data_IF_886019299896
#
_entry.id   IF_886019299896
#
_cell.length_a   1.000
_cell.length_b   1.000
_cell.length_c   1.000
_cell.angle_alpha   90.00
_cell.angle_beta   90.00
_cell.angle_gamma   90.00
#
_symmetry.space_group_name_H-M   'P 1'
#
loop_
_entity.id
_entity.type
_entity.pdbx_description
1 polymer ?
#
# COMPACT_ATOMS: atom_id res chain seq x y z
N UNK A 1 7.81 -19.10 -5.13
CA UNK A 1 6.26 -19.39 -5.83
C UNK A 1 5.53 -19.61 -4.48
N UNK A 2 5.41 -20.29 -3.61
CA UNK A 2 4.50 -20.32 -2.37
C UNK A 2 4.37 -18.82 -1.49
N UNK A 3 5.34 -18.54 -1.62
CA UNK A 3 5.35 -17.35 -0.99
C UNK A 3 4.68 -15.85 -1.76
N UNK A 4 4.85 -16.10 -2.86
CA UNK A 4 4.11 -15.21 -3.90
C UNK A 4 2.71 -15.59 -3.89
N UNK A 5 2.09 -16.89 -3.30
CA UNK A 5 0.82 -16.69 -3.59
C UNK A 5 0.43 -16.34 -2.23
N UNK A 6 0.58 -16.80 -0.99
CA UNK A 6 0.30 -15.97 -0.01
C UNK A 6 0.26 -14.42 0.07
N UNK A 7 1.42 -13.95 -0.38
CA UNK A 7 1.73 -12.28 -0.47
C UNK A 7 0.53 -12.02 -1.24
N UNK A 8 -0.21 -12.40 -1.81
CA UNK A 8 -0.91 -12.11 -3.40
C UNK A 8 -2.59 -12.05 -2.59
N UNK A 9 -2.91 -13.25 -2.02
CA UNK A 9 -3.72 -13.41 -1.41
C UNK A 9 -3.96 -12.95 -0.22
N UNK A 10 -2.95 -12.87 0.96
CA UNK A 10 -3.22 -11.98 2.26
C UNK A 10 -3.07 -10.34 1.76
N UNK A 11 -2.58 -10.11 0.48
CA UNK A 11 -2.39 -8.71 -0.18
C UNK A 11 -3.92 -8.02 -0.61
N UNK A 12 -4.83 -9.38 -1.30
CA UNK A 12 -5.94 -8.75 -1.50
C UNK A 12 -7.00 -7.61 -0.47
N UNK A 13 -7.54 -8.72 0.63
CA UNK A 13 -8.12 -7.93 1.78
C UNK A 13 -7.59 -6.40 1.95
N UNK A 14 -6.48 -6.08 2.52
CA UNK A 14 -6.07 -4.98 2.90
C UNK A 14 -6.36 -3.68 1.40
N UNK A 15 -5.98 -4.03 0.49
CA UNK A 15 -5.85 -3.66 -0.80
C UNK A 15 -7.78 -2.87 -0.93
N UNK A 16 -8.46 -4.07 -1.01
CA UNK A 16 -9.83 -3.78 -1.03
C UNK A 16 -10.44 -3.09 0.18
N UNK A 17 -10.02 -3.22 1.02
CA UNK A 17 -11.15 -2.80 2.06
C UNK A 17 -9.93 -1.42 2.73
N UNK A 18 -8.83 -1.07 2.71
CA UNK A 18 -8.30 0.26 2.71
C UNK A 18 -7.68 0.82 1.92
N UNK A 19 -6.70 0.45 1.15
CA UNK A 19 -5.88 1.31 -0.35
C UNK A 19 -7.07 2.04 -0.50
N UNK A 20 -7.42 1.25 -1.54
CA UNK A 20 -8.37 1.45 -2.46
C UNK A 20 -9.91 2.57 -1.89
N UNK A 21 -9.89 2.85 -0.78
CA UNK A 21 -11.46 3.67 -0.17
C UNK A 21 -10.82 4.92 -0.67
N UNK A 22 -9.23 5.52 -0.54
CA UNK A 22 -9.30 7.01 -1.58
C UNK A 22 -9.68 6.83 -2.44
N UNK A 23 -9.75 6.22 -3.74
CA UNK A 23 -10.43 6.13 -4.63
C UNK A 23 -11.89 5.68 -4.90
N UNK A 24 -12.67 4.97 -4.03
CA UNK A 24 -13.85 4.80 -4.34
C UNK A 24 -15.06 6.06 -4.30
N UNK A 25 -15.74 6.13 -4.89
CA UNK A 25 -17.23 7.05 -4.65
C UNK A 25 -17.60 6.75 -3.00
N UNK A 26 -17.18 8.08 -2.18
CA UNK A 26 -17.63 8.18 -0.91
C UNK A 26 -18.80 7.66 -0.52
N UNK A 27 -19.62 7.86 -1.65
CA UNK A 27 -21.63 7.52 -1.51
C UNK A 27 -21.75 5.51 -1.19
N UNK A 28 -20.40 5.05 -2.16
CA UNK A 28 -20.37 3.61 -2.22
C UNK A 28 -19.61 2.63 -0.86
N UNK A 29 -19.19 3.54 -0.38
CA UNK A 29 -18.15 2.92 0.55
C UNK A 29 -18.94 2.32 1.49
N UNK A 30 -19.42 1.27 2.17
CA UNK A 30 -20.00 0.88 3.46
C UNK A 30 -19.20 1.49 4.47
N UNK A 31 -20.36 1.66 5.91
CA UNK A 31 -19.65 2.13 6.95
C UNK A 31 -18.91 1.72 7.76
N UNK A 32 -18.71 -0.29 7.67
CA UNK A 32 -18.06 -0.84 8.04
C UNK A 32 -16.51 -0.30 7.78
N UNK A 33 -16.20 -0.65 6.44
CA UNK A 33 -15.22 0.28 5.68
C UNK A 33 -14.30 1.10 6.08
N UNK A 34 -15.51 2.39 5.97
CA UNK A 34 -14.57 3.79 6.41
C UNK A 34 -14.45 3.30 8.15
N UNK A 35 -14.79 2.89 8.78
CA UNK A 35 -15.02 2.77 10.03
C UNK A 35 -13.58 2.07 10.29
N UNK A 36 -13.63 0.88 9.31
CA UNK A 36 -11.99 0.47 9.51
C UNK A 36 -10.70 1.20 9.64
N UNK A 37 -11.19 1.84 8.09
CA UNK A 37 -9.99 2.89 7.59
C UNK A 37 -9.39 3.49 9.31
N UNK A 38 -11.04 4.10 9.40
CA UNK A 38 -10.88 5.21 10.71
C UNK A 38 -10.38 4.80 11.78
N UNK A 39 -10.63 3.61 12.31
CA UNK A 39 -9.97 2.97 13.71
C UNK A 39 -8.54 2.59 13.03
N UNK A 40 -7.91 2.27 12.03
CA UNK A 40 -6.57 2.03 11.62
C UNK A 40 -5.75 3.67 11.80
N UNK A 41 -6.37 4.79 11.36
CA UNK A 41 -5.78 5.57 11.67
C UNK A 41 -5.60 6.64 12.84
N UNK A 42 -7.04 6.79 13.87
CA UNK A 42 -6.76 6.60 14.64
C UNK A 42 -5.46 5.80 15.55
N UNK A 43 -5.42 4.58 15.49
CA UNK A 43 -4.80 3.88 16.16
C UNK A 43 -2.76 4.51 15.87
N UNK A 44 -2.62 4.39 14.55
CA UNK A 44 -1.48 4.62 13.87
C UNK A 44 -1.21 5.95 13.11
N UNK A 45 -1.99 6.67 13.53
CA UNK A 45 -1.91 7.90 12.98
C UNK A 45 -0.97 8.04 11.83
N UNK A 46 -0.79 7.32 10.96
CA UNK A 46 -0.70 6.98 9.22
C UNK A 46 -0.47 8.75 8.57
N UNK A 47 0.18 9.15 8.37
CA UNK A 47 0.42 10.10 7.33
C UNK A 47 -0.01 10.42 6.05
N UNK A 48 0.33 9.06 5.77
CA UNK A 48 0.19 9.14 4.16
C UNK A 48 -1.32 8.78 3.86
N UNK A 49 -1.88 7.42 4.16
CA UNK A 49 -3.20 7.06 4.23
C UNK A 49 -4.52 8.08 5.01
N UNK A 50 -3.76 9.01 6.41
CA UNK A 50 -4.92 10.00 6.64
C UNK A 50 -4.99 11.07 5.91
N UNK A 51 -3.86 11.49 5.10
CA UNK A 51 -3.49 12.47 4.27
C UNK A 51 -4.59 11.94 3.04
N UNK A 52 -4.22 11.14 2.35
CA UNK A 52 -5.48 10.42 1.14
C UNK A 52 -6.59 9.98 1.31
N UNK A 53 -7.06 10.00 2.31
CA UNK A 53 -8.60 9.41 3.10
C UNK A 53 -9.04 11.26 3.72
N UNK A 54 -7.98 12.74 3.59
CA UNK A 54 -8.93 13.59 4.39
C UNK A 54 -8.90 13.56 5.56
N UNK A 55 -8.47 12.77 6.97
CA UNK A 55 -8.23 12.93 7.74
C UNK A 55 -7.49 14.33 8.73
N UNK A 56 -6.62 14.87 7.73
CA UNK A 56 -5.93 15.91 8.03
C UNK A 56 -6.82 16.94 7.16
N UNK A 57 -7.53 16.70 6.27
CA UNK A 57 -8.27 17.91 5.81
C UNK A 57 -7.83 18.11 4.84
N UNK A 58 -8.74 19.18 3.81
CA UNK A 58 -8.98 18.90 2.84
C UNK A 58 -7.22 19.25 1.55
N UNK A 59 -6.61 20.41 1.92
CA UNK A 59 -5.52 21.23 1.69
C UNK A 59 -4.18 19.40 1.81
N UNK A 60 -4.60 18.56 2.71
CA UNK A 60 -3.43 17.85 2.90
C UNK A 60 -3.40 16.44 1.70
N UNK A 61 -4.99 16.52 1.70
CA UNK A 61 -5.35 15.37 1.01
C UNK A 61 -5.35 15.43 -1.11
N UNK A 62 -4.77 16.98 -1.24
CA UNK A 62 -4.44 17.97 -2.62
C UNK A 62 -3.17 17.46 -2.88
N UNK A 63 -2.45 17.66 -1.50
CA UNK A 63 -0.48 16.94 -1.71
C UNK A 63 -0.47 15.82 -2.11
N UNK A 64 -1.37 14.97 -1.90
CA UNK A 64 -1.75 13.67 -1.81
C UNK A 64 -1.84 12.64 -3.06
N UNK A 65 -1.89 14.25 -4.29
CA UNK A 65 -2.49 13.16 -5.28
C UNK A 65 -1.18 12.23 -6.39
N UNK A 66 0.10 12.05 -5.90
CA UNK A 66 1.00 11.60 -6.47
C UNK A 66 1.03 9.84 -5.89
N UNK A 67 0.12 10.18 -4.56
CA UNK A 67 0.10 8.82 -3.86
C UNK A 67 -1.77 7.88 -4.61
N UNK A 68 -2.22 8.97 -4.61
CA UNK A 68 -3.70 8.53 -5.39
C UNK A 68 -3.68 8.04 -6.33
N UNK A 69 -2.52 8.24 -7.31
CA UNK A 69 -2.32 7.89 -8.74
C UNK A 69 -1.53 6.54 -8.55
N UNK A 70 -0.35 6.27 -7.64
CA UNK A 70 -0.19 4.49 -7.43
C UNK A 70 -1.38 4.04 -6.49
N UNK A 71 -2.21 4.29 -5.92
CA UNK A 71 -3.61 3.74 -5.26
C UNK A 71 -4.21 3.09 -6.84
N UNK A 72 -4.76 3.86 -7.69
CA UNK A 72 -4.88 3.94 -9.01
C UNK A 72 -4.41 3.18 -9.78
N UNK A 73 -2.90 3.36 -9.74
CA UNK A 73 -2.09 2.20 -10.40
C UNK A 73 -2.34 0.60 -10.06
N UNK A 74 -2.58 0.41 -8.63
CA UNK A 74 -3.34 0.07 -7.85
C UNK A 74 -4.26 -1.21 -7.83
N UNK A 75 -5.67 -0.59 -8.39
CA UNK A 75 -6.79 -0.60 -8.67
C UNK A 75 -6.48 -1.24 -10.14
N UNK A 76 -5.96 -1.08 -10.92
CA UNK A 76 -5.69 -1.21 -12.14
C UNK A 76 -5.26 -2.49 -12.78
N UNK A 77 -4.11 -2.22 -12.26
CA UNK A 77 -3.23 -3.34 -12.47
C UNK A 77 -2.49 -4.30 -12.11
N UNK A 78 -2.26 -4.01 -9.89
CA UNK A 78 -1.76 -4.75 -9.36
C UNK A 78 -2.40 -5.67 -8.63
N UNK A 79 -4.09 -4.91 -8.52
CA UNK A 79 -5.37 -6.03 -7.52
C UNK A 79 -5.38 -6.82 -8.94
N UNK A 80 -5.56 -6.99 -10.25
CA UNK A 80 -5.59 -7.89 -11.26
C UNK A 80 -4.70 -8.96 -11.08
N UNK A 81 -3.44 -8.45 -11.22
CA UNK A 81 -2.44 -9.38 -11.10
C UNK A 81 -2.33 -10.02 -10.08
N UNK A 82 -3.00 -9.83 -9.02
CA UNK A 82 -2.69 -10.50 -7.45
C UNK A 82 -4.20 -11.87 -8.24
N UNK A 83 -4.93 -11.51 -8.64
CA UNK A 83 -5.70 -12.33 -8.36
C UNK A 83 -4.93 -13.67 -9.84
N UNK A 84 -4.36 -13.32 -10.78
CA UNK A 84 -3.86 -13.79 -11.75
C UNK A 84 -2.44 -14.63 -11.54
N UNK A 85 -2.17 -14.12 -10.53
CA UNK A 85 -0.80 -14.54 -10.02
C UNK A 85 -0.83 -15.65 -9.06
N UNK A 86 -2.16 -15.59 -8.51
CA UNK A 86 -2.37 -16.31 -7.33
C UNK A 86 -2.79 -17.56 -8.23
N UNK A 87 -3.94 -17.30 -8.89
CA UNK A 87 -4.32 -18.52 -9.46
C UNK A 87 -3.80 -19.73 -10.53
N UNK A 88 -2.70 -18.62 -11.08
CA UNK A 88 -1.87 -19.46 -12.19
C UNK A 88 -0.79 -20.13 -11.13
N UNK A 89 -0.11 -19.65 -10.30
CA UNK A 89 0.80 -20.19 -9.15
C UNK A 89 0.44 -21.17 -8.72
N UNK A 90 -0.88 -21.32 -8.18
CA UNK A 90 -1.44 -22.75 -7.24
C UNK A 90 -1.65 -23.38 -8.62
N UNK A 91 -2.66 -23.22 -9.34
CA UNK A 91 -2.67 -24.28 -10.74
C UNK A 91 -1.80 -25.04 -10.91
N UNK A 92 -0.38 -24.22 -11.38
CA UNK A 92 0.82 -24.59 -12.11
C UNK A 92 1.16 -24.29 -12.99
N UNK A 93 -0.38 -24.10 -14.12
CA UNK A 93 -0.98 -23.89 -15.33
C UNK A 93 -0.08 -22.09 -15.75
N UNK A 94 0.43 -22.39 -16.79
CA UNK A 94 0.93 -21.53 -17.54
C UNK A 94 2.10 -20.53 -16.84
N UNK A 95 2.67 -20.70 -15.59
CA UNK A 95 3.72 -20.63 -15.15
C UNK A 95 4.69 -19.42 -15.56
N UNK A 96 5.13 -20.17 -16.59
CA UNK A 96 5.97 -19.24 -17.59
C UNK A 96 5.75 -18.15 -18.34
N UNK A 97 4.26 -18.20 -18.80
CA UNK A 97 3.57 -16.87 -19.13
C UNK A 97 3.48 -15.99 -18.71
N UNK A 98 3.57 -15.94 -17.16
CA UNK A 98 2.87 -14.99 -16.37
C UNK A 98 4.12 -14.09 -15.86
N UNK A 99 5.61 -14.80 -15.76
CA UNK A 99 7.16 -14.54 -15.54
C UNK A 99 7.16 -12.70 -15.87
N UNK A 100 6.62 -12.39 -16.76
CA UNK A 100 6.97 -10.71 -17.29
C UNK A 100 6.23 -10.03 -16.74
N UNK A 101 4.69 -10.61 -16.42
CA UNK A 101 3.62 -9.72 -15.48
C UNK A 101 4.24 -9.75 -14.49
N UNK A 102 4.79 -11.00 -13.63
CA UNK A 102 5.36 -10.28 -12.28
C UNK A 102 6.36 -9.77 -11.77
N UNK A 103 7.36 -9.72 -13.68
CA UNK A 103 8.79 -9.36 -13.22
C UNK A 103 8.34 -7.64 -13.19
N UNK A 104 7.56 -7.33 -13.63
CA UNK A 104 6.53 -5.54 -14.02
C UNK A 104 6.08 -5.38 -12.82
N UNK A 105 5.30 -6.40 -12.17
CA UNK A 105 4.18 -6.24 -10.75
C UNK A 105 5.12 -5.67 -9.79
N UNK A 106 6.43 -6.46 -9.80
CA UNK A 106 7.43 -6.54 -8.59
C UNK A 106 8.00 -5.46 -8.92
N UNK A 107 8.59 -4.76 -9.71
CA UNK A 107 9.47 -3.82 -10.15
C UNK A 107 8.45 -2.31 -9.72
N UNK A 108 7.23 -2.26 -10.54
CA UNK A 108 6.16 -1.23 -10.32
C UNK A 108 5.90 -1.32 -8.76
N UNK A 109 5.75 -2.11 -8.32
CA UNK A 109 4.85 -2.39 -6.69
C UNK A 109 6.00 -1.20 -5.50
N UNK A 110 7.51 -2.09 -6.10
CA UNK A 110 8.88 -1.89 -5.06
C UNK A 110 9.12 -0.26 -5.54
N UNK A 111 9.08 0.42 -6.55
CA UNK A 111 8.73 1.35 -7.37
C UNK A 111 7.60 2.64 -6.40
N UNK A 112 6.67 2.30 -6.56
CA UNK A 112 5.77 3.02 -5.75
C UNK A 112 5.56 3.12 -4.07
N UNK A 113 6.19 1.50 -3.31
CA UNK A 113 5.95 1.59 -1.97
C UNK A 113 7.70 2.62 -1.88
N UNK A 114 9.12 2.50 -2.42
CA UNK A 114 9.99 3.05 -1.87
C UNK A 114 9.29 4.66 -1.26
N UNK A 115 8.93 5.34 -2.39
CA UNK A 115 8.22 6.81 -1.90
C UNK A 115 7.66 6.64 -0.74
N UNK A 116 6.43 5.70 -0.49
CA UNK A 116 6.15 5.65 1.07
C UNK A 116 6.65 5.74 2.18
N UNK A 117 7.62 4.42 2.44
CA UNK A 117 8.64 4.20 3.52
C UNK A 117 9.72 5.32 3.46
N UNK A 118 9.86 5.78 2.21
CA UNK A 118 10.83 7.43 2.65
C UNK A 118 9.91 8.22 3.29
N UNK A 119 8.87 8.57 2.96
CA UNK A 119 7.80 9.47 3.68
C UNK A 119 7.73 9.31 5.20
N UNK A 120 7.36 8.02 5.37
CA UNK A 120 7.57 7.48 6.59
C UNK A 120 8.29 7.80 7.58
N UNK A 121 9.85 7.67 6.89
CA UNK A 121 10.53 7.47 7.50
C UNK A 121 11.32 8.89 8.18
N UNK A 122 10.87 9.89 7.27
CA UNK A 122 11.23 11.69 6.93
C UNK A 122 10.03 12.04 8.33
N UNK A 123 8.65 11.47 8.29
CA UNK A 123 7.45 11.83 9.00
C UNK A 123 8.37 12.40 10.47
N UNK A 124 7.91 13.88 10.99
CA UNK A 124 8.49 13.92 12.05
C UNK A 124 8.10 13.52 13.51
N UNK A 125 8.92 13.37 14.35
CA UNK A 125 8.38 12.86 15.61
C UNK A 125 7.17 13.94 16.55
N UNK A 126 6.32 13.44 16.82
CA UNK A 126 5.30 13.55 17.79
C UNK A 126 5.88 14.63 19.18
N UNK A 127 5.89 16.06 19.13
CA UNK A 127 6.44 16.71 20.04
C UNK A 127 5.51 18.21 20.08
N UNK A 128 5.68 18.81 21.30
CA UNK A 128 4.99 20.26 21.78
C UNK A 128 4.62 20.98 20.26
N UNK A 129 5.64 21.13 19.66
CA UNK A 129 5.67 22.25 18.83
C UNK A 129 4.31 21.67 17.29
N UNK A 130 4.92 20.54 17.12
CA UNK A 130 4.08 19.56 16.28
C UNK A 130 2.35 19.74 16.26
N UNK A 131 2.42 19.37 17.74
CA UNK A 131 0.75 19.35 18.44
C UNK A 131 0.17 20.98 18.42
N UNK A 132 0.86 21.70 18.63
CA UNK A 132 0.63 23.12 18.17
C UNK A 132 0.41 23.67 17.56
N UNK A 133 1.01 23.19 16.39
CA UNK A 133 0.51 23.51 14.75
C UNK A 133 -0.50 22.78 14.22
N UNK A 134 -0.82 21.83 14.64
CA UNK A 134 -1.69 20.35 13.69
C UNK A 134 -0.53 19.98 12.42
N UNK A 135 0.60 19.41 12.65
CA UNK A 135 1.36 18.90 11.77
C UNK A 135 0.99 17.58 12.03
N UNK A 136 0.85 16.88 11.29
CA UNK A 136 1.04 15.44 10.76
C UNK A 136 2.55 14.43 11.21
N UNK A 137 2.73 14.16 12.62
CA UNK A 137 3.52 14.18 13.19
C UNK A 137 3.43 11.97 13.72
N UNK A 138 4.58 11.05 13.50
CA UNK A 138 4.26 9.83 14.57
C UNK A 138 5.25 9.44 15.56
N UNK A 139 4.76 8.72 16.63
CA UNK A 139 5.49 9.07 17.49
C UNK A 139 6.81 7.22 17.32
N UNK A 140 7.69 7.35 17.82
CA UNK A 140 9.13 6.36 17.26
C UNK A 140 8.60 4.95 17.55
N UNK A 141 7.67 4.72 18.27
CA UNK A 141 6.73 3.40 17.96
C UNK A 141 5.95 3.49 16.91
N UNK A 142 4.81 4.35 16.80
CA UNK A 142 3.99 4.35 15.54
C UNK A 142 4.94 3.70 14.27
N UNK A 143 6.03 4.90 14.23
CA UNK A 143 7.20 4.97 12.81
C UNK A 143 7.35 3.34 12.96
N UNK A 144 8.07 2.58 14.16
CA UNK A 144 8.79 1.61 13.80
C UNK A 144 7.43 0.32 13.41
N UNK A 145 5.90 0.49 13.69
CA UNK A 145 4.84 -0.35 13.26
C UNK A 145 4.84 0.13 11.67
N UNK A 146 4.66 1.10 11.35
CA UNK A 146 4.14 1.57 9.94
C UNK A 146 5.44 0.74 9.28
N UNK A 147 6.49 1.64 9.09
CA UNK A 147 7.88 1.12 8.96
C UNK A 147 7.49 -0.57 8.54
N UNK A 148 7.24 -1.17 9.73
CA UNK A 148 7.31 -2.60 9.68
C UNK A 148 5.92 -3.20 8.84
N UNK A 149 4.93 -2.62 8.78
CA UNK A 149 4.09 -3.26 8.05
C UNK A 149 3.83 -2.73 6.59
N UNK A 150 4.48 -1.82 6.17
CA UNK A 150 4.92 -1.46 4.98
C UNK A 150 6.18 -2.07 3.94
N UNK A 151 7.15 -2.23 5.16
CA UNK A 151 8.63 -3.32 4.34
C UNK A 151 8.06 -4.46 3.77
N UNK A 152 7.53 -5.66 4.32
CA UNK A 152 7.02 -6.58 3.46
C UNK A 152 6.29 -6.37 2.36
N UNK A 153 5.84 -5.27 1.90
CA UNK A 153 5.58 -4.40 0.57
C UNK A 153 6.26 -3.82 -0.54
N UNK A 154 7.42 -3.54 0.10
CA UNK A 154 8.39 -3.08 -0.85
C UNK A 154 9.42 -4.36 -0.80
N UNK A 155 9.52 -5.41 -0.44
CA UNK A 155 10.74 -6.81 -0.15
C UNK A 155 10.07 -7.78 -0.57
N UNK A 156 8.83 -8.03 -0.75
CA UNK A 156 8.38 -8.86 -1.73
C UNK A 156 8.37 -8.84 -2.91
N UNK A 157 7.61 -7.78 -3.23
CA UNK A 157 7.77 -7.54 -4.82
C UNK A 157 9.44 -6.89 -5.15
N UNK A 158 9.79 -6.46 -4.55
CA UNK A 158 11.24 -6.33 -5.23
C UNK A 158 12.07 -7.99 -5.57
N UNK A 159 11.77 -8.55 -4.08
CA UNK A 159 12.69 -10.01 -4.74
C UNK A 159 11.92 -10.58 -5.59
N UNK A 160 10.69 -10.56 -5.97
CA UNK A 160 9.93 -10.76 -6.99
C UNK A 160 10.36 -10.96 -8.09
N UNK A 161 10.53 -9.50 -8.27
CA UNK A 161 11.34 -8.88 -9.57
C UNK A 161 12.72 -9.25 -9.97
N UNK A 162 13.45 -9.08 -9.28
CA UNK A 162 14.78 -9.63 -9.64
C UNK A 162 14.47 -11.31 -9.35
N UNK A 163 13.89 -12.36 -9.31
CA UNK A 163 13.66 -13.80 -9.51
C UNK A 163 13.08 -13.54 -10.52
N UNK A 164 12.46 -13.29 -10.92
CA UNK A 164 11.57 -13.10 -12.40
C UNK A 164 12.05 -12.84 -13.59
N UNK A 165 13.40 -11.79 -12.88
CA UNK A 165 13.75 -11.38 -14.03
C UNK A 165 15.03 -12.70 -14.56
N UNK A 166 15.83 -13.21 -13.28
CA UNK A 166 16.69 -14.62 -13.48
C UNK A 166 16.27 -15.91 -13.78
N UNK A 167 14.89 -15.66 -14.15
CA UNK A 167 13.87 -16.75 -14.67
C UNK A 167 13.38 -16.79 -16.29
N UNK A 168 13.18 -15.23 -16.52
CA UNK A 168 13.30 -15.15 -18.04
C UNK A 168 13.99 -15.77 -19.07
#
# INVERSE_FOLDING_TARGET
>A
DLIYVIYFITHIPPTLLLDLQSIYPKEHVPAFMSGLLRTYFDTLHDPLVGRAAGFYGEKAADEMLWLKTFMSLEAVFQLPVFFIGAYCLIKSACIRSIYPILLIYGASTATTTLPCLVYLYTTPNTDEWTQANNVPSVTSQERLILLSSYAPYFLIPLVMAVDMAFRL
#
